data_IF_863064785612
#
_entry.id   IF_863064785612
#
_cell.length_a   1.000
_cell.length_b   1.000
_cell.length_c   1.000
_cell.angle_alpha   90.00
_cell.angle_beta   90.00
_cell.angle_gamma   90.00
#
_symmetry.space_group_name_H-M   'P 1'
#
loop_
_entity.id
_entity.type
_entity.pdbx_description
1 polymer ?
#
# COMPACT_ATOMS: atom_id res chain seq x y z
N UNK A 1 0.92 6.28 13.74
CA UNK A 1 -0.36 6.85 13.05
C UNK A 1 -0.34 5.75 12.19
N UNK A 2 -1.94 5.55 11.68
CA UNK A 2 -2.23 4.53 10.77
C UNK A 2 -2.42 5.65 9.24
N UNK A 3 -1.43 5.35 8.67
CA UNK A 3 -1.64 6.17 7.14
C UNK A 3 -2.39 5.35 6.38
N UNK A 4 -3.36 5.22 5.17
CA UNK A 4 -3.63 4.26 4.28
C UNK A 4 -3.50 4.49 3.01
N UNK A 5 -3.51 3.72 1.98
CA UNK A 5 -3.51 4.39 0.22
C UNK A 5 -4.66 3.92 -0.16
N UNK A 6 -5.35 4.18 -1.20
CA UNK A 6 -6.66 3.34 -1.77
C UNK A 6 -5.83 3.63 -3.16
N UNK A 7 -6.18 3.33 -4.30
CA UNK A 7 -6.05 3.27 -5.75
C UNK A 7 -6.72 2.77 -6.44
N UNK A 8 -7.36 3.15 -8.02
CA UNK A 8 -8.34 2.18 -8.66
C UNK A 8 -7.40 2.89 -10.20
N UNK A 9 -7.47 2.07 -10.80
CA UNK A 9 -7.56 2.86 -12.46
C UNK A 9 -8.74 2.25 -13.06
N UNK A 10 -9.06 3.63 -14.12
CA UNK A 10 -10.30 3.67 -14.69
C UNK A 10 -10.61 3.07 -15.97
N UNK A 11 -9.28 2.13 -16.43
CA UNK A 11 -9.46 1.26 -17.63
C UNK A 11 -10.53 0.02 -17.07
N UNK A 12 -9.86 -0.29 -15.83
CA UNK A 12 -10.43 -1.54 -15.57
C UNK A 12 -11.30 -1.49 -13.96
N UNK A 13 -11.87 -0.02 -14.11
CA UNK A 13 -12.82 -0.23 -13.09
C UNK A 13 -13.74 -1.02 -12.80
N UNK A 14 -14.45 -2.06 -13.69
CA UNK A 14 -15.45 -2.44 -13.38
C UNK A 14 -15.53 -3.51 -12.80
N UNK A 15 -14.23 -4.24 -12.55
CA UNK A 15 -13.62 -5.56 -11.96
C UNK A 15 -12.78 -4.58 -10.73
N UNK A 16 -12.30 -3.78 -10.61
CA UNK A 16 -11.52 -3.33 -9.44
C UNK A 16 -12.25 -3.13 -8.21
N UNK A 17 -12.06 -3.32 -6.74
CA UNK A 17 -12.90 -2.80 -5.57
C UNK A 17 -12.60 -1.39 -5.76
N UNK A 18 -13.73 -0.63 -6.03
CA UNK A 18 -13.98 0.55 -5.97
C UNK A 18 -13.05 1.70 -4.53
N UNK A 19 -12.86 2.70 -5.52
CA UNK A 19 -12.00 3.82 -4.59
C UNK A 19 -12.88 3.57 -3.09
N UNK A 20 -13.86 4.10 -3.03
CA UNK A 20 -14.53 4.24 -1.99
C UNK A 20 -14.62 3.06 -1.16
N UNK A 21 -15.10 1.95 -1.55
CA UNK A 21 -14.86 0.70 -0.58
C UNK A 21 -13.48 0.05 -0.33
N UNK A 22 -12.20 0.78 -0.70
CA UNK A 22 -11.44 0.42 -0.17
C UNK A 22 -11.17 1.80 0.45
N UNK A 23 -11.46 2.60 0.48
CA UNK A 23 -11.67 3.56 1.49
C UNK A 23 -12.19 2.99 2.76
N UNK A 24 -13.68 3.30 2.76
CA UNK A 24 -14.81 2.41 3.73
C UNK A 24 -13.92 1.30 4.64
N UNK A 25 -12.92 0.40 4.17
CA UNK A 25 -12.27 -0.96 4.55
C UNK A 25 -11.39 -0.14 4.98
N UNK A 26 -10.31 0.63 4.88
CA UNK A 26 -9.04 1.21 5.69
C UNK A 26 -9.67 1.80 6.69
N UNK A 27 -11.16 2.81 6.66
CA UNK A 27 -11.72 3.44 8.11
C UNK A 27 -12.16 2.33 8.82
N UNK A 28 -12.49 0.85 8.75
CA UNK A 28 -12.79 0.34 9.46
C UNK A 28 -11.53 -1.04 10.35
N UNK A 29 -10.33 -0.34 9.29
CA UNK A 29 -8.80 -1.00 10.46
C UNK A 29 -7.97 0.52 11.38
N UNK A 30 -8.55 0.98 10.80
CA UNK A 30 -8.78 2.65 12.16
C UNK A 30 -7.46 3.33 11.47
N UNK A 31 -7.55 3.30 10.15
CA UNK A 31 -6.86 4.47 9.58
C UNK A 31 -7.36 5.84 9.68
N UNK A 32 -6.16 6.78 9.83
CA UNK A 32 -6.50 8.02 10.37
C UNK A 32 -6.46 8.84 9.47
N UNK A 33 -5.40 8.76 8.30
CA UNK A 33 -5.04 9.53 7.25
C UNK A 33 -5.08 8.68 5.87
N UNK A 34 -5.76 9.04 4.61
CA UNK A 34 -6.02 8.46 3.81
C UNK A 34 -5.80 9.27 2.46
N UNK A 35 -4.86 8.55 1.91
CA UNK A 35 -4.06 9.09 0.24
C UNK A 35 -4.45 8.12 -0.81
N UNK A 36 -5.56 9.06 -1.40
CA UNK A 36 -6.42 7.90 -2.54
C UNK A 36 -6.21 8.64 -3.65
N UNK A 37 -5.69 8.07 -4.81
CA UNK A 37 -6.16 8.20 -6.36
C UNK A 37 -6.74 7.22 -6.92
N UNK A 38 -7.25 8.64 -8.52
CA UNK A 38 -7.75 7.46 -9.18
C UNK A 38 -6.89 7.56 -10.79
N UNK A 39 -6.15 6.16 -11.79
CA UNK A 39 -5.30 7.06 -12.58
C UNK A 39 -6.13 6.58 -14.11
N UNK A 40 -6.50 7.89 -15.06
CA UNK A 40 -6.90 7.63 -15.82
C UNK A 40 -5.74 6.74 -17.18
N UNK A 41 -5.98 6.07 -18.21
CA UNK A 41 -5.74 5.53 -18.41
C UNK A 41 -4.22 6.62 -19.85
N UNK A 42 -4.46 7.29 -19.63
CA UNK A 42 -3.81 8.33 -20.43
C UNK A 42 -2.62 8.97 -19.39
N UNK A 43 -2.78 8.90 -18.47
CA UNK A 43 -2.11 9.60 -17.10
C UNK A 43 -0.44 8.35 -16.84
N UNK A 44 0.38 8.92 -17.25
CA UNK A 44 1.65 8.65 -16.93
C UNK A 44 1.93 8.54 -15.37
N UNK A 45 1.54 7.26 -15.12
CA UNK A 45 2.07 6.66 -13.76
C UNK A 45 2.44 7.67 -12.74
N UNK A 46 2.25 8.94 -12.05
CA UNK A 46 2.81 9.65 -11.73
C UNK A 46 2.35 9.05 -10.02
N UNK A 47 1.31 8.28 -9.93
CA UNK A 47 1.23 8.27 -8.56
C UNK A 47 1.50 9.45 -7.17
N UNK A 48 0.76 10.45 -7.73
CA UNK A 48 1.66 11.49 -6.74
C UNK A 48 1.24 11.36 -5.47
N UNK A 49 -0.62 10.64 -5.01
CA UNK A 49 -0.69 10.58 -3.95
C UNK A 49 0.04 9.38 -3.08
N UNK A 50 0.46 8.42 -4.00
CA UNK A 50 1.41 7.35 -3.28
C UNK A 50 2.35 8.35 -2.81
N UNK A 51 3.16 9.13 -3.66
CA UNK A 51 4.83 9.81 -2.98
C UNK A 51 4.49 10.61 -1.86
N UNK A 52 3.45 11.46 -2.24
CA UNK A 52 2.76 12.27 -0.67
C UNK A 52 2.68 11.40 0.84
N UNK A 53 2.32 10.21 0.38
CA UNK A 53 1.65 9.46 1.82
C UNK A 53 3.12 9.20 2.02
N UNK A 54 4.07 8.55 1.28
CA UNK A 54 4.90 7.87 1.74
C UNK A 54 6.26 8.99 2.63
N UNK A 55 5.63 10.41 1.71
CA UNK A 55 6.49 11.33 2.17
C UNK A 55 5.82 12.12 3.59
N UNK A 56 4.83 11.76 3.92
CA UNK A 56 4.14 12.12 5.00
C UNK A 56 4.38 10.99 6.16
N UNK A 57 4.61 9.62 6.23
CA UNK A 57 4.83 9.03 7.19
C UNK A 57 6.04 9.28 7.85
N UNK A 58 6.12 8.93 9.15
CA UNK A 58 7.20 8.80 9.90
C UNK A 58 7.58 7.52 10.93
N UNK A 59 8.54 7.43 11.49
CA UNK A 59 9.13 6.29 12.27
C UNK A 59 7.98 6.05 13.38
N UNK A 60 7.15 4.84 13.00
CA UNK A 60 6.44 4.74 14.23
C UNK A 60 4.87 4.73 13.39
N UNK A 61 4.88 4.97 12.21
CA UNK A 61 3.49 5.18 11.09
C UNK A 61 3.62 3.58 10.92
N UNK A 62 2.36 3.46 10.53
CA UNK A 62 1.78 2.02 9.89
C UNK A 62 1.40 2.14 8.87
N UNK A 63 1.80 1.74 7.20
CA UNK A 63 1.17 1.66 6.50
C UNK A 63 0.29 0.73 5.28
N UNK A 64 -0.97 0.95 5.45
CA UNK A 64 -2.05 0.49 4.99
C UNK A 64 -2.68 0.51 3.89
N UNK A 65 -2.81 -0.45 3.25
CA UNK A 65 -3.41 -0.83 1.93
C UNK A 65 -4.32 -1.68 1.76
N UNK A 66 -5.55 -2.48 0.74
CA UNK A 66 -5.85 -3.46 0.41
C UNK A 66 -5.16 -4.48 0.32
N UNK A 67 -4.54 -4.19 -1.01
CA UNK A 67 -3.72 -5.49 -1.52
C UNK A 67 -2.42 -5.09 -2.60
N UNK A 68 -1.28 -5.85 -2.30
CA UNK A 68 -0.06 -5.49 -2.94
C UNK A 68 -0.32 -4.42 -4.03
N UNK A 69 -1.41 -5.00 -5.30
CA UNK A 69 -1.72 -4.70 -6.50
C UNK A 69 -1.60 -3.33 -6.48
N UNK A 70 -2.18 -2.91 -5.23
CA UNK A 70 -2.66 -1.55 -5.06
C UNK A 70 -1.71 -0.47 -4.98
N UNK A 71 -0.35 -0.74 -4.66
CA UNK A 71 0.69 -0.23 -4.44
C UNK A 71 2.33 -0.43 -5.44
N UNK A 72 2.37 -1.58 -5.33
CA UNK A 72 3.39 -2.45 -6.02
C UNK A 72 3.18 -2.86 -7.21
N UNK A 73 3.64 -2.63 -8.24
CA UNK A 73 3.96 -3.35 -9.89
C UNK A 73 4.05 -4.73 -9.92
N UNK A 74 5.30 -5.19 -9.31
CA UNK A 74 5.92 -6.48 -9.26
C UNK A 74 6.45 -6.58 -7.97
N UNK A 75 7.41 -7.97 -7.49
CA UNK A 75 8.14 -8.47 -6.80
C UNK A 75 8.87 -7.60 -6.44
N UNK A 76 9.75 -6.54 -7.31
CA UNK A 76 11.03 -5.71 -6.75
C UNK A 76 10.12 -4.68 -6.31
N UNK A 77 9.40 -4.08 -6.61
CA UNK A 77 8.77 -2.54 -6.24
C UNK A 77 8.07 -3.01 -4.61
N UNK A 78 7.80 -4.08 -4.21
CA UNK A 78 7.04 -4.55 -3.21
C UNK A 78 8.54 -5.00 -2.03
N UNK A 79 9.90 -5.32 -2.48
CA UNK A 79 11.03 -5.56 -1.82
C UNK A 79 11.70 -4.42 -1.29
N UNK A 80 11.63 -3.37 -2.44
CA UNK A 80 12.49 -2.13 -2.28
C UNK A 80 11.49 -1.03 -1.38
N UNK A 81 10.31 -1.37 -1.74
CA UNK A 81 9.05 -0.67 -0.58
C UNK A 81 9.25 -1.15 0.83
N UNK A 82 9.19 -2.33 0.76
CA UNK A 82 8.98 -2.81 2.65
C UNK A 82 10.94 -2.51 3.04
N UNK A 83 11.92 -2.33 2.28
CA UNK A 83 13.04 -2.13 2.64
C UNK A 83 12.94 -0.70 3.16
N UNK A 84 12.62 -0.02 2.43
CA UNK A 84 12.38 1.65 2.91
C UNK A 84 11.65 1.88 3.96
N UNK A 85 10.55 1.47 4.15
CA UNK A 85 9.70 1.61 5.04
C UNK A 85 10.31 0.67 6.65
N UNK A 86 10.70 -0.36 6.76
CA UNK A 86 11.66 -0.74 7.59
C UNK A 86 12.33 -0.11 7.88
N UNK A 87 13.35 -0.07 7.10
CA UNK A 87 14.65 0.98 7.21
C UNK A 87 14.52 2.50 8.17
N UNK A 88 12.87 3.03 7.61
CA UNK A 88 12.32 4.35 8.26
C UNK A 88 11.56 4.37 9.54
N UNK A 89 11.44 2.38 10.11
CA UNK A 89 10.57 2.28 11.11
C UNK A 89 8.98 2.44 10.98
N UNK A 90 8.55 2.42 9.55
CA UNK A 90 7.80 2.05 9.20
C UNK A 90 7.19 0.81 9.07
N UNK A 91 5.78 0.35 9.60
CA UNK A 91 5.35 -1.00 9.68
C UNK A 91 4.79 -0.72 8.25
N UNK A 92 4.48 -2.32 7.61
CA UNK A 92 3.50 -2.52 6.25
C UNK A 92 2.40 -3.41 6.49
N UNK A 93 1.14 -2.96 6.18
CA UNK A 93 -0.48 -4.15 6.31
C UNK A 93 -1.05 -3.99 5.38
N UNK A 94 -1.43 -4.89 4.60
CA UNK A 94 -2.51 -5.73 3.68
C UNK A 94 -3.62 -5.79 4.10
N UNK A 95 -4.53 -5.19 4.22
CA UNK A 95 -6.23 -5.64 4.54
C UNK A 95 -6.16 -7.21 4.42
N UNK A 96 -6.54 -7.07 2.97
CA UNK A 96 -6.74 -8.47 2.24
C UNK A 96 -6.30 -9.22 2.12
N UNK A 97 -4.65 -9.28 2.24
CA UNK A 97 -3.75 -10.36 1.96
C UNK A 97 -3.12 -10.12 3.27
N UNK A 98 -2.33 -11.88 3.65
CA UNK A 98 -1.90 -11.97 4.83
C UNK A 98 -0.19 -11.67 4.88
N UNK A 99 0.05 -10.24 4.78
CA UNK A 99 1.18 -9.35 4.59
C UNK A 99 1.30 -8.53 5.51
N UNK A 100 2.38 -8.44 6.17
CA UNK A 100 2.24 -7.52 7.16
C UNK A 100 3.97 -7.56 7.71
N UNK A 101 4.68 -6.46 8.14
CA UNK A 101 5.76 -6.69 8.52
C UNK A 101 5.86 -6.61 10.56
N UNK A 102 4.91 -6.30 11.24
CA UNK A 102 4.39 -6.41 12.25
C UNK A 102 4.61 -7.66 12.74
N UNK A 103 4.39 -8.66 11.86
CA UNK A 103 4.91 -10.65 12.25
C UNK A 103 6.01 -10.66 12.00
N UNK A 104 6.91 -11.23 12.78
CA UNK A 104 8.47 -11.91 11.73
C UNK A 104 7.94 -12.86 11.10
N UNK A 105 6.91 -13.90 11.05
CA UNK A 105 6.43 -14.81 9.87
C UNK A 105 5.92 -14.33 8.48
N UNK A 106 5.43 -13.08 8.61
CA UNK A 106 4.76 -12.39 7.47
C UNK A 106 6.19 -11.51 6.63
N UNK A 107 6.82 -11.03 7.79
CA UNK A 107 7.77 -10.20 7.37
C UNK A 107 9.29 -11.53 6.45
N UNK A 108 9.69 -12.97 6.86
CA UNK A 108 9.88 -13.77 6.53
C UNK A 108 9.72 -13.70 5.04
N UNK A 109 8.14 -14.31 5.06
CA UNK A 109 7.95 -14.06 3.88
C UNK A 109 7.60 -13.28 2.66
N UNK A 110 7.45 -11.74 2.87
CA UNK A 110 7.85 -10.99 2.28
C UNK A 110 8.98 -10.68 1.83
N UNK A 111 10.26 -10.88 2.87
CA UNK A 111 11.94 -11.66 2.39
C UNK A 111 11.86 -12.40 1.27
N UNK A 112 11.38 -13.65 1.80
CA UNK A 112 11.04 -14.32 0.26
C UNK A 112 10.83 -13.97 -0.71
N UNK A 113 10.01 -13.47 -1.02
CA UNK A 113 9.17 -13.12 -1.87
C UNK A 113 10.27 -11.55 -2.95
N UNK A 114 11.26 -11.20 -2.08
CA UNK A 114 11.92 -10.28 -2.56
C UNK A 114 13.48 -11.14 -3.16
N UNK A 115 13.72 -12.47 -3.22
CA UNK A 115 14.29 -13.24 -3.73
C UNK A 115 14.46 -13.31 -5.12
N UNK A 116 12.77 -13.53 -5.34
CA UNK A 116 12.30 -14.03 -6.91
C UNK A 116 12.46 -12.73 -7.78
#
# INVERSE_FOLDING_TARGET
MKVGYARVSSIDGSQETGLDTQIEILKRHGVERIFSESQSGTSTNKRLQLKECLEFMREGDEFTFTRVGRVCRNSLDLQLLVKDLCDRGITLTATEQPISTKDATSKCFLDMLGVF
#
